data_IF_546634265730
#
_entry.id   IF_546634265730
#
_cell.length_a   1.000
_cell.length_b   1.000
_cell.length_c   1.000
_cell.angle_alpha   90.00
_cell.angle_beta   90.00
_cell.angle_gamma   90.00
#
_symmetry.space_group_name_H-M   'P 1'
#
loop_
_entity.id
_entity.type
_entity.pdbx_description
1 polymer ?
#
# COMPACT_ATOMS: atom_id res chain seq x y z
N UNK A 1 -16.54 -26.19 32.82
CA UNK A 1 -16.95 -26.74 31.88
C UNK A 1 -17.92 -25.64 31.27
N UNK A 2 -16.41 -24.88 30.78
CA UNK A 2 -17.06 -23.77 30.12
C UNK A 2 -16.90 -23.84 28.24
N UNK A 3 -18.16 -23.55 27.64
CA UNK A 3 -18.17 -23.58 26.02
C UNK A 3 -17.23 -23.22 25.53
N UNK A 4 -16.32 -23.89 24.65
CA UNK A 4 -15.43 -23.34 23.26
C UNK A 4 -16.55 -22.40 22.20
N UNK A 5 -16.27 -21.44 22.37
CA UNK A 5 -17.16 -20.92 21.48
C UNK A 5 -16.54 -21.24 20.16
N UNK A 6 -16.90 -22.44 18.81
CA UNK A 6 -16.02 -22.19 18.03
C UNK A 6 -15.44 -20.87 17.62
N UNK A 7 -14.52 -20.90 16.78
CA UNK A 7 -13.92 -19.84 15.77
C UNK A 7 -14.21 -20.22 14.29
N UNK A 8 -14.49 -19.46 13.81
CA UNK A 8 -16.04 -20.10 12.72
C UNK A 8 -14.72 -20.62 11.62
N UNK A 9 -15.68 -22.43 11.25
CA UNK A 9 -15.20 -22.45 9.81
C UNK A 9 -15.08 -21.95 8.59
N UNK A 10 -15.09 -20.60 8.26
CA UNK A 10 -15.50 -20.11 6.96
C UNK A 10 -14.25 -19.35 6.84
N UNK A 11 -14.08 -19.27 5.68
CA UNK A 11 -12.97 -18.90 4.45
C UNK A 11 -12.65 -17.19 5.32
N UNK A 12 -11.49 -16.80 5.66
CA UNK A 12 -11.38 -15.26 6.14
C UNK A 12 -11.27 -14.46 4.57
N UNK A 13 -12.19 -13.67 4.61
CA UNK A 13 -12.23 -12.42 3.50
C UNK A 13 -11.55 -11.36 3.33
N UNK A 14 -11.43 -10.61 2.61
CA UNK A 14 -10.61 -9.46 2.06
C UNK A 14 -11.52 -8.37 1.76
N UNK A 15 -10.93 -7.04 2.15
CA UNK A 15 -11.31 -6.19 1.04
C UNK A 15 -10.35 -5.65 -0.21
N UNK A 16 -10.77 -5.15 -1.42
CA UNK A 16 -9.66 -4.86 -2.32
C UNK A 16 -9.80 -3.23 -2.81
N UNK A 17 -8.79 -2.55 -2.78
CA UNK A 17 -8.39 -1.74 -3.09
C UNK A 17 -9.46 -0.67 -2.40
N UNK A 18 -10.91 -0.23 -2.86
CA UNK A 18 -11.69 0.98 -3.00
C UNK A 18 -13.26 -0.32 -2.66
N UNK A 19 -13.90 0.94 -2.07
CA UNK A 19 -15.63 0.50 -2.28
C UNK A 19 -16.10 1.10 -2.79
N UNK A 20 -17.36 0.84 -3.35
CA UNK A 20 -18.16 1.71 -4.32
C UNK A 20 -18.22 2.94 -3.91
N UNK A 21 -18.74 2.79 -2.07
CA UNK A 21 -19.16 4.05 -1.53
C UNK A 21 -17.30 4.60 -1.50
N UNK A 22 -17.39 5.83 -1.13
CA UNK A 22 -16.33 6.62 -0.22
C UNK A 22 -15.92 6.41 0.62
N UNK A 23 -15.96 5.02 1.13
CA UNK A 23 -15.59 5.13 2.60
C UNK A 23 -14.06 4.70 2.40
N UNK A 24 -13.52 3.81 1.35
CA UNK A 24 -12.09 3.92 1.22
C UNK A 24 -12.17 4.25 -0.40
N UNK A 25 -11.30 4.99 -0.54
CA UNK A 25 -10.53 5.81 -2.29
C UNK A 25 -9.81 6.71 -2.03
N UNK A 26 -8.37 6.06 -2.42
CA UNK A 26 -7.41 7.05 -2.61
C UNK A 26 -7.33 8.19 -3.71
N UNK A 27 -6.38 9.04 -3.44
CA UNK A 27 -5.69 10.05 -3.73
C UNK A 27 -4.71 9.67 -4.86
N UNK A 28 -4.75 10.02 -6.15
CA UNK A 28 -3.80 10.21 -6.80
C UNK A 28 -2.74 11.19 -7.89
N UNK A 29 -2.24 11.49 -8.34
CA UNK A 29 -1.23 12.15 -8.99
C UNK A 29 -0.55 11.59 -10.09
N UNK A 30 -1.35 12.54 -11.11
CA UNK A 30 -0.51 11.86 -12.79
C UNK A 30 1.26 12.63 -12.70
N UNK A 31 1.89 12.25 -13.57
CA UNK A 31 3.27 12.83 -13.69
C UNK A 31 3.40 14.13 -14.59
N UNK A 32 2.04 14.48 -15.74
CA UNK A 32 2.35 15.82 -16.13
C UNK A 32 1.48 16.63 -14.88
N UNK A 33 0.80 16.15 -13.98
CA UNK A 33 0.90 17.27 -12.69
C UNK A 33 1.87 17.70 -12.05
N UNK A 34 2.27 16.79 -11.57
CA UNK A 34 3.67 16.71 -11.02
C UNK A 34 4.69 17.70 -11.36
N UNK A 35 4.99 17.49 -12.68
CA UNK A 35 5.53 18.04 -13.48
C UNK A 35 5.31 19.81 -13.46
N UNK A 36 3.94 20.10 -13.38
CA UNK A 36 4.05 22.06 -13.13
C UNK A 36 4.51 22.78 -12.37
N UNK A 37 4.57 21.98 -11.23
CA UNK A 37 5.43 22.13 -10.09
C UNK A 37 6.66 22.38 -9.82
N UNK A 38 7.14 23.48 -9.33
CA UNK A 38 9.15 23.10 -8.91
C UNK A 38 9.28 22.23 -8.31
N UNK A 39 10.56 22.18 -7.74
CA UNK A 39 11.23 20.89 -6.93
C UNK A 39 10.36 21.02 -5.37
N UNK A 40 10.65 21.90 -4.78
CA UNK A 40 10.34 22.14 -3.22
C UNK A 40 8.70 22.48 -3.23
N UNK A 41 7.57 22.57 -4.42
CA UNK A 41 6.30 22.62 -3.91
C UNK A 41 6.08 20.92 -4.90
N UNK A 42 6.58 20.25 -5.76
CA UNK A 42 6.58 19.28 -6.06
C UNK A 42 6.78 17.99 -4.76
N UNK A 43 7.45 18.09 -3.78
CA UNK A 43 7.81 17.10 -2.45
C UNK A 43 6.53 18.52 -1.30
N UNK A 44 6.60 19.00 -1.25
CA UNK A 44 4.78 19.41 -0.86
C UNK A 44 3.58 18.93 -1.14
N UNK A 45 3.34 18.93 -2.46
CA UNK A 45 2.20 18.36 -2.89
C UNK A 45 2.02 16.38 -2.65
N UNK A 46 3.56 16.06 -2.87
CA UNK A 46 3.42 14.52 -2.91
C UNK A 46 3.37 14.07 -1.41
N UNK A 47 4.23 14.91 -0.24
CA UNK A 47 4.10 15.34 1.57
C UNK A 47 2.25 15.08 1.41
N UNK A 48 1.41 15.99 0.98
CA UNK A 48 0.28 15.83 1.20
C UNK A 48 -0.81 14.80 1.05
N UNK A 49 -0.13 14.38 -0.26
CA UNK A 49 -1.10 13.69 -0.93
C UNK A 49 -0.51 11.96 -0.44
N UNK A 50 0.39 11.67 -0.32
CA UNK A 50 1.09 10.58 0.87
C UNK A 50 0.13 10.56 2.13
N UNK A 51 0.19 11.50 2.88
CA UNK A 51 -0.66 12.09 4.24
C UNK A 51 -1.80 11.80 4.17
N UNK A 52 -2.35 12.02 2.90
CA UNK A 52 -3.99 11.77 3.34
C UNK A 52 -4.24 10.25 2.75
N UNK A 53 -3.24 9.86 1.79
CA UNK A 53 -3.34 8.23 1.29
C UNK A 53 -3.62 7.21 2.77
N UNK A 54 -2.29 7.64 3.87
CA UNK A 54 -2.18 7.03 4.88
C UNK A 54 -2.98 7.24 6.08
N UNK A 55 -3.69 8.48 6.08
CA UNK A 55 -5.20 8.48 6.54
C UNK A 55 -6.04 7.75 5.59
N UNK A 56 -6.43 7.89 4.74
CA UNK A 56 -7.10 6.92 4.10
C UNK A 56 -7.02 5.31 4.31
N UNK A 57 -5.46 4.25 4.21
CA UNK A 57 -5.33 3.71 4.71
C UNK A 57 -5.93 2.77 6.07
N UNK A 58 -5.56 4.26 7.17
CA UNK A 58 -5.89 3.41 8.49
C UNK A 58 -7.53 3.57 8.26
N UNK A 59 -8.48 4.57 7.09
CA UNK A 59 -9.36 4.33 7.27
C UNK A 59 -10.17 2.88 7.06
N UNK A 60 -9.33 2.39 5.89
CA UNK A 60 -9.85 0.96 5.34
C UNK A 60 -9.27 0.23 6.41
N UNK A 61 -8.66 0.16 7.39
CA UNK A 61 -8.39 -0.59 8.28
C UNK A 61 -9.41 -0.47 9.22
N UNK A 62 -9.63 0.33 9.46
CA UNK A 62 -11.29 0.61 10.26
C UNK A 62 -12.64 0.27 9.89
N UNK A 63 -12.48 0.37 8.24
CA UNK A 63 -13.79 -0.53 7.40
C UNK A 63 -13.68 -2.00 7.95
N UNK A 64 -12.55 -2.38 7.57
CA UNK A 64 -12.40 -3.92 7.58
C UNK A 64 -12.39 -4.63 9.07
N UNK A 65 -12.16 -3.97 10.22
CA UNK A 65 -12.47 -4.20 11.58
C UNK A 65 -13.66 -4.33 11.47
N UNK A 66 -14.81 -3.35 11.29
CA UNK A 66 -15.93 -3.35 11.25
C UNK A 66 -16.91 -3.96 10.81
N UNK A 67 -16.57 -4.98 9.84
CA UNK A 67 -16.85 -5.81 9.16
C UNK A 67 -16.70 -7.20 9.12
N UNK A 68 -15.00 -7.36 10.16
CA UNK A 68 -14.55 -8.90 10.12
C UNK A 68 -13.74 -8.79 9.17
N UNK A 69 -13.42 -8.57 8.34
CA UNK A 69 -12.06 -8.59 7.38
C UNK A 69 -10.83 -9.08 7.94
N UNK A 70 -10.04 -9.58 7.65
CA UNK A 70 -8.72 -9.95 8.00
C UNK A 70 -7.82 -10.07 6.90
N UNK A 71 -8.45 -9.67 6.07
CA UNK A 71 -7.22 -8.61 4.77
C UNK A 71 -7.40 -7.68 3.97
N UNK A 72 -6.44 -7.14 3.28
CA UNK A 72 -6.81 -5.68 2.91
C UNK A 72 -5.62 -5.76 1.51
N UNK A 73 -5.97 -5.42 0.21
CA UNK A 73 -5.23 -5.64 -0.54
C UNK A 73 -5.41 -4.19 -0.97
N UNK A 74 -4.49 -3.71 -0.64
CA UNK A 74 -3.92 -2.08 -0.99
C UNK A 74 -3.71 -1.65 -2.18
N UNK A 75 -4.39 -0.49 -2.62
CA UNK A 75 -3.61 0.03 -3.78
C UNK A 75 -2.37 0.56 -4.48
N UNK A 76 -1.50 -0.37 -5.42
CA UNK A 76 -0.29 -0.22 -5.56
C UNK A 76 0.29 1.39 -5.84
N UNK A 77 -0.66 2.66 -5.76
CA UNK A 77 -0.53 3.51 -5.78
C UNK A 77 -0.46 4.56 -4.51
N UNK A 78 -0.17 3.56 -3.51
CA UNK A 78 -0.47 4.76 -2.42
C UNK A 78 0.49 5.21 -2.21
N UNK A 79 1.62 5.13 -2.44
CA UNK A 79 3.06 6.35 -2.83
C UNK A 79 3.33 6.35 -4.27
N UNK A 80 2.91 7.13 -5.20
CA UNK A 80 3.22 7.51 -6.46
C UNK A 80 4.39 8.35 -6.45
N UNK A 81 5.64 7.78 -7.40
CA UNK A 81 6.59 7.84 -7.71
C UNK A 81 7.73 8.03 -6.70
N UNK A 82 7.41 6.86 -5.22
CA UNK A 82 7.97 7.06 -4.28
C UNK A 82 9.35 7.07 -4.71
N UNK A 83 10.07 6.01 -6.10
CA UNK A 83 11.36 5.71 -6.21
C UNK A 83 12.02 6.71 -7.12
N UNK A 84 11.60 7.73 -7.19
CA UNK A 84 11.89 8.75 -7.78
C UNK A 84 12.82 10.00 -7.21
N UNK A 85 13.50 11.15 -7.69
CA UNK A 85 14.27 11.82 -7.47
C UNK A 85 13.55 12.87 -6.26
N UNK A 86 12.03 13.15 -6.60
CA UNK A 86 10.75 14.45 -5.86
C UNK A 86 10.17 13.46 -4.82
N UNK A 87 10.12 12.02 -5.10
CA UNK A 87 9.34 11.20 -4.14
C UNK A 87 10.10 10.57 -3.21
N UNK A 88 11.44 10.04 -3.60
CA UNK A 88 11.86 8.89 -2.74
C UNK A 88 12.29 9.95 -1.26
N UNK A 89 12.66 11.58 -0.87
CA UNK A 89 12.98 12.36 0.42
C UNK A 89 11.50 12.26 0.80
N UNK A 90 10.69 12.60 0.26
CA UNK A 90 9.49 12.78 1.25
C UNK A 90 8.64 10.88 1.55
N UNK A 91 9.07 10.48 1.24
CA UNK A 91 8.98 9.18 1.26
C UNK A 91 9.66 8.32 2.75
N UNK A 92 11.31 8.41 2.50
CA UNK A 92 11.84 8.43 3.47
C UNK A 92 11.70 9.49 4.82
N UNK A 93 11.47 10.85 4.78
CA UNK A 93 10.98 12.02 5.81
C UNK A 93 9.92 11.19 6.76
N UNK A 94 8.78 10.50 5.97
CA UNK A 94 7.61 9.50 6.15
C UNK A 94 7.61 8.20 6.76
N UNK A 95 8.77 8.05 6.86
CA UNK A 95 9.12 6.50 7.10
C UNK A 95 8.55 5.79 8.70
N UNK A 96 8.03 6.93 9.45
CA UNK A 96 7.85 6.94 10.95
C UNK A 96 6.31 6.96 10.84
N UNK A 97 5.46 7.69 10.44
CA UNK A 97 4.23 7.56 9.82
C UNK A 97 3.81 5.97 9.01
N UNK A 98 4.23 5.31 8.03
CA UNK A 98 4.32 4.81 7.08
C UNK A 98 4.46 3.51 8.52
N UNK A 99 5.45 3.22 9.09
CA UNK A 99 5.81 2.65 9.84
C UNK A 99 4.69 2.43 11.01
N UNK A 100 4.38 3.09 11.74
CA UNK A 100 3.16 3.33 12.20
C UNK A 100 1.52 2.76 12.14
N UNK A 101 1.65 3.23 10.73
CA UNK A 101 0.40 2.36 9.92
C UNK A 101 0.05 1.10 9.68
N UNK A 102 1.57 0.67 9.15
CA UNK A 102 1.29 -1.03 9.53
C UNK A 102 1.98 -1.81 10.08
N UNK A 103 2.56 -1.41 11.02
CA UNK A 103 2.14 -2.33 12.64
C UNK A 103 1.10 -2.16 12.97
N UNK A 104 -0.15 -1.02 12.86
CA UNK A 104 -1.50 -1.05 13.32
C UNK A 104 -2.13 -2.22 12.79
N UNK A 105 -1.67 -2.52 11.43
CA UNK A 105 -2.37 -3.19 10.27
C UNK A 105 -2.27 -4.64 10.90
N UNK A 106 -1.14 -5.12 11.79
CA UNK A 106 -0.44 -6.33 12.00
C UNK A 106 -1.00 -6.34 13.69
N UNK A 107 -1.52 -5.10 14.55
CA UNK A 107 -2.36 -5.40 15.54
C UNK A 107 -3.54 -5.54 15.29
N UNK A 108 -4.07 -5.02 14.69
CA UNK A 108 -5.86 -5.84 14.35
C UNK A 108 -5.61 -6.64 13.73
N UNK A 109 -4.62 -7.20 13.44
CA UNK A 109 -4.87 -8.67 12.48
C UNK A 109 -4.96 -8.70 11.24
N UNK A 110 -4.87 -7.83 10.47
CA UNK A 110 -5.21 -7.43 9.33
C UNK A 110 -3.82 -7.78 8.57
N UNK A 111 -4.58 -8.40 7.47
CA UNK A 111 -2.87 -8.80 6.12
C UNK A 111 -2.86 -8.36 5.10
N UNK A 112 -1.74 -7.02 5.45
CA UNK A 112 -1.60 -6.01 3.94
C UNK A 112 -1.42 -7.12 2.52
N UNK A 113 -2.00 -6.77 1.67
CA UNK A 113 -1.17 -7.51 0.22
C UNK A 113 -1.25 -6.18 -0.61
N UNK A 114 -0.52 -6.49 -1.56
CA UNK A 114 -0.29 -5.80 -3.24
C UNK A 114 -0.45 -6.64 -4.11
N UNK A 115 -1.28 -6.22 -5.12
CA UNK A 115 -1.37 -6.64 -6.63
C UNK A 115 -0.42 -6.02 -7.49
N UNK A 116 0.47 -5.93 -8.43
CA UNK A 116 1.92 -5.14 -8.77
C UNK A 116 0.38 -5.15 -10.35
N UNK A 117 1.10 -3.72 -10.76
CA UNK A 117 0.20 -3.82 -12.29
C UNK A 117 0.45 -4.36 -13.56
N UNK A 118 -0.20 -4.50 -14.38
CA UNK A 118 0.03 -5.41 -15.59
C UNK A 118 0.96 -5.17 -16.19
N UNK A 119 2.25 -4.34 -15.78
CA UNK A 119 3.22 -3.53 -16.74
C UNK A 119 4.34 -4.69 -16.05
N UNK A 120 4.42 -5.96 -14.98
CA UNK A 120 5.35 -6.50 -14.46
C UNK A 120 5.17 -8.08 -15.14
N UNK A 121 6.05 -8.17 -16.26
CA UNK A 121 6.31 -9.40 -16.52
C UNK A 121 7.66 -9.82 -17.03
N UNK A 122 8.21 -10.38 -15.72
CA UNK A 122 9.27 -11.27 -15.30
C UNK A 122 9.54 -12.27 -16.43
N UNK A 123 8.43 -12.77 -17.82
CA UNK A 123 9.14 -13.72 -18.72
C UNK A 123 9.16 -13.18 -19.99
N UNK A 124 9.03 -11.98 -19.92
CA UNK A 124 9.36 -11.53 -21.17
C UNK A 124 10.30 -11.60 -21.84
N UNK A 125 10.43 -11.30 -23.26
CA UNK A 125 11.85 -11.60 -23.94
C UNK A 125 12.47 -10.44 -23.92
N UNK A 126 12.03 -9.01 -23.92
CA UNK A 126 12.36 -7.87 -23.69
C UNK A 126 13.20 -7.65 -22.34
N UNK A 127 14.67 -7.41 -22.64
CA UNK A 127 15.35 -7.13 -21.58
C UNK A 127 14.78 -5.91 -20.56
N UNK A 128 14.37 -5.37 -21.41
CA UNK A 128 13.86 -3.83 -20.83
C UNK A 128 12.94 -3.79 -19.96
N UNK A 129 11.85 -4.74 -19.93
CA UNK A 129 10.58 -5.23 -19.81
C UNK A 129 10.91 -5.86 -18.63
N UNK A 130 11.52 -7.04 -18.41
CA UNK A 130 12.25 -7.16 -17.30
C UNK A 130 12.75 -6.69 -16.25
N UNK A 131 14.01 -6.00 -16.54
CA UNK A 131 14.34 -4.76 -15.68
C UNK A 131 13.20 -3.76 -15.23
N UNK A 132 12.18 -3.14 -15.88
CA UNK A 132 11.38 -2.34 -15.36
C UNK A 132 10.19 -3.08 -14.42
N UNK A 133 10.17 -4.54 -14.44
CA UNK A 133 9.26 -5.23 -14.08
C UNK A 133 10.12 -5.42 -12.46
N UNK A 134 11.36 -5.80 -12.35
CA UNK A 134 12.13 -5.99 -11.00
C UNK A 134 11.90 -5.14 -10.41
N UNK A 135 12.30 -3.16 -11.72
CA UNK A 135 12.44 -2.19 -10.18
C UNK A 135 10.93 -1.87 -9.60
N UNK A 136 9.65 -2.47 -10.71
CA UNK A 136 8.11 -2.27 -9.84
C UNK A 136 7.85 -2.96 -8.58
N UNK A 137 8.56 -4.27 -8.93
CA UNK A 137 8.84 -5.46 -7.60
C UNK A 137 9.32 -4.67 -6.23
N UNK A 138 10.87 -4.29 -6.59
CA UNK A 138 11.67 -3.77 -5.50
C UNK A 138 10.81 -2.33 -4.41
N UNK A 139 10.29 -1.82 -5.62
CA UNK A 139 9.41 -0.60 -4.95
C UNK A 139 8.43 -1.23 -4.07
N UNK A 140 7.81 -2.24 -4.32
CA UNK A 140 6.46 -2.36 -3.42
C UNK A 140 7.40 -3.15 -2.70
N UNK A 141 8.27 -3.75 -2.36
CA UNK A 141 9.04 -4.43 -1.46
C UNK A 141 9.82 -3.29 -0.38
N UNK A 142 10.24 -2.13 -0.80
CA UNK A 142 10.20 -1.24 -0.05
C UNK A 142 9.52 -0.70 0.52
N UNK A 143 8.26 -0.72 0.16
CA UNK A 143 6.52 0.02 0.41
C UNK A 143 6.43 -1.04 1.78
N UNK A 144 6.56 -2.10 1.91
CA UNK A 144 6.15 -3.37 2.97
C UNK A 144 7.52 -3.38 3.64
N UNK A 145 8.50 -3.19 3.18
CA UNK A 145 9.30 -3.09 4.49
C UNK A 145 9.20 -1.96 5.30
N UNK A 146 8.90 -0.56 4.75
CA UNK A 146 8.35 0.86 5.23
C UNK A 146 7.26 0.87 6.08
N UNK A 147 6.22 -0.38 5.58
CA UNK A 147 4.80 -0.55 6.48
C UNK A 147 5.66 -1.73 7.42
N UNK A 148 6.61 -2.15 7.75
CA UNK A 148 7.21 -3.07 8.84
C UNK A 148 6.58 -4.31 8.68
N UNK A 149 6.05 -4.91 7.24
CA UNK A 149 5.51 -6.25 7.17
C UNK A 149 6.69 -6.63 7.42
N UNK A 150 6.01 -8.46 7.81
CA UNK A 150 7.55 -9.54 7.36
C UNK A 150 7.90 -9.35 6.22
N UNK A 151 8.94 -10.24 5.82
CA UNK A 151 9.44 -10.09 4.55
C UNK A 151 9.65 -12.30 4.37
N UNK A 152 8.36 -12.47 4.25
CA UNK A 152 7.97 -13.72 3.91
C UNK A 152 6.54 -13.95 2.75
N UNK A 153 6.81 -15.22 2.23
CA UNK A 153 5.55 -15.16 1.16
C UNK A 153 4.28 -14.77 1.35
N UNK A 154 3.79 -14.80 2.89
CA UNK A 154 2.93 -14.38 3.46
C UNK A 154 2.62 -13.04 3.74
N UNK A 155 3.40 -11.96 3.35
CA UNK A 155 2.89 -10.81 3.02
C UNK A 155 2.32 -10.15 1.83
N UNK A 156 3.55 -10.50 0.84
CA UNK A 156 3.43 -9.47 -0.60
C UNK A 156 2.56 -10.09 -1.39
N UNK A 157 2.05 -11.77 -1.36
CA UNK A 157 0.85 -12.37 -2.52
C UNK A 157 -0.31 -12.95 -1.38
#
# INVERSE_FOLDING_TARGET
MGLKTGEGSGPNLGLVCITQSDAVRYRALTRKRLLQFDANEQRRVLRELYADNLSRLNGALDFCVARGLRLYRMTSGLFPFADDDAGAPVHEEMAEEIARTGLRATELGIRLVLHPDQFVVLSSDSPMVVANSVKILETHARVFDMLRQPRSPWALM
#
